data_IF_278768730127
#
_entry.id   IF_278768730127
#
_cell.length_a   1.000
_cell.length_b   1.000
_cell.length_c   1.000
_cell.angle_alpha   90.00
_cell.angle_beta   90.00
_cell.angle_gamma   90.00
#
_symmetry.space_group_name_H-M   'P 1'
#
loop_
_entity.id
_entity.type
_entity.pdbx_description
1 polymer ?
#
# COMPACT_ATOMS: atom_id res chain seq x y z
N UNK A 1 7.71 -12.36 6.13
CA UNK A 1 7.41 -12.41 7.47
C UNK A 1 6.95 -11.33 7.93
N UNK A 2 7.97 -10.64 8.33
CA UNK A 2 8.14 -9.47 9.59
C UNK A 2 7.27 -8.56 8.83
N UNK A 3 7.65 -8.16 7.60
CA UNK A 3 7.04 -7.54 6.69
C UNK A 3 5.61 -7.29 6.65
N UNK A 4 4.81 -8.29 6.27
CA UNK A 4 3.04 -7.98 6.21
C UNK A 4 2.67 -8.14 8.13
N UNK A 5 3.33 -8.57 9.29
CA UNK A 5 3.07 -7.82 10.43
C UNK A 5 3.43 -6.74 10.66
N UNK A 6 4.42 -5.88 10.56
CA UNK A 6 4.83 -4.34 10.50
C UNK A 6 3.42 -4.04 9.54
N UNK A 7 2.80 -4.25 8.84
CA UNK A 7 1.64 -3.71 7.23
C UNK A 7 0.57 -3.43 8.24
N UNK A 8 0.32 -4.48 8.60
CA UNK A 8 -1.44 -4.55 9.51
C UNK A 8 -0.96 -3.85 10.83
N UNK A 9 0.33 -3.73 11.47
CA UNK A 9 -0.03 -3.44 12.66
C UNK A 9 0.41 -1.82 12.22
N UNK A 10 0.15 -1.24 11.00
CA UNK A 10 0.61 0.65 10.96
C UNK A 10 -1.02 0.88 10.71
N UNK A 11 -1.25 1.98 10.99
CA UNK A 11 -2.46 2.92 11.22
C UNK A 11 -2.66 3.39 9.80
N UNK A 12 -4.17 3.36 9.70
CA UNK A 12 -4.50 3.91 8.18
C UNK A 12 -3.69 5.17 8.26
N UNK A 13 -3.78 6.06 8.88
CA UNK A 13 -3.12 7.23 8.27
C UNK A 13 -1.43 7.25 8.19
N UNK A 14 -0.91 5.93 8.91
CA UNK A 14 0.60 5.45 8.19
C UNK A 14 0.68 4.99 7.09
N UNK A 15 -0.56 4.30 6.05
CA UNK A 15 -0.62 3.49 5.24
C UNK A 15 -0.69 4.63 3.97
N UNK A 16 -1.93 5.20 4.33
CA UNK A 16 -2.10 6.61 3.53
C UNK A 16 -0.41 6.92 3.18
N UNK A 17 0.08 7.62 4.20
CA UNK A 17 1.53 8.64 4.43
C UNK A 17 2.86 7.91 3.01
N UNK A 18 1.97 6.03 3.37
CA UNK A 18 3.15 5.71 2.74
C UNK A 18 3.12 5.30 1.19
N UNK A 19 1.66 4.85 0.95
CA UNK A 19 0.73 5.20 -0.33
C UNK A 19 1.33 6.86 -0.84
N UNK A 20 1.74 7.41 -0.46
CA UNK A 20 1.77 8.88 -1.47
C UNK A 20 3.20 8.85 -1.34
N UNK A 21 3.61 8.45 -0.43
CA UNK A 21 5.52 8.71 -0.35
C UNK A 21 5.93 7.89 -1.51
N UNK A 22 5.17 6.04 -1.85
CA UNK A 22 5.62 5.68 -3.05
C UNK A 22 5.19 5.76 -4.15
N UNK A 23 4.22 6.71 -4.20
CA UNK A 23 3.71 6.94 -5.71
C UNK A 23 4.32 8.20 -6.04
N UNK A 24 4.85 8.95 -5.14
CA UNK A 24 5.78 9.80 -5.87
C UNK A 24 7.31 9.60 -6.33
N UNK A 25 7.68 8.74 -5.46
CA UNK A 25 8.64 7.90 -5.81
C UNK A 25 8.64 7.11 -7.02
N UNK A 26 8.10 6.55 -7.00
CA UNK A 26 7.36 6.22 -8.48
C UNK A 26 7.73 6.95 -9.71
N UNK A 27 6.98 8.21 -9.09
CA UNK A 27 6.62 9.14 -10.47
C UNK A 27 8.30 9.92 -10.45
N UNK A 28 9.22 9.50 -9.35
CA UNK A 28 10.57 10.59 -9.79
C UNK A 28 11.53 8.94 -10.19
N UNK A 29 11.23 8.07 -10.08
CA UNK A 29 11.91 6.70 -11.00
C UNK A 29 12.69 6.83 -11.85
N UNK A 30 14.14 6.90 -12.11
CA UNK A 30 14.52 7.06 -13.39
C UNK A 30 15.08 6.29 -14.09
N UNK A 31 14.66 4.72 -14.07
CA UNK A 31 14.85 3.46 -14.42
C UNK A 31 13.47 2.90 -13.83
N UNK A 32 13.59 1.73 -15.16
CA UNK A 32 12.37 0.64 -14.74
C UNK A 32 12.67 -0.14 -13.87
N UNK A 33 13.61 -0.62 -13.10
CA UNK A 33 14.22 -1.24 -12.27
C UNK A 33 13.17 -0.44 -10.86
N UNK A 34 13.50 0.64 -10.79
CA UNK A 34 13.02 1.38 -9.92
C UNK A 34 11.97 1.70 -9.68
N UNK A 35 10.96 2.02 -10.96
CA UNK A 35 9.76 1.95 -11.28
C UNK A 35 9.13 0.64 -10.33
N UNK A 36 10.04 -0.06 -10.87
CA UNK A 36 8.88 -1.23 -10.29
C UNK A 36 8.93 -1.95 -9.40
N UNK A 37 10.17 -1.36 -8.46
CA UNK A 37 10.11 -1.61 -6.86
C UNK A 37 9.08 -0.66 -6.22
N UNK A 38 9.23 0.59 -7.00
CA UNK A 38 8.36 1.65 -5.93
C UNK A 38 6.65 1.08 -6.27
N UNK A 39 6.64 0.79 -7.08
CA UNK A 39 5.32 0.50 -7.46
C UNK A 39 4.68 -1.24 -7.04
N UNK A 40 5.42 -1.79 -6.89
CA UNK A 40 5.57 -2.85 -5.79
C UNK A 40 5.06 -2.70 -4.24
N UNK A 41 5.89 -1.68 -4.09
CA UNK A 41 5.48 -1.51 -2.67
C UNK A 41 4.12 -0.47 -2.77
N UNK A 42 4.13 0.13 -3.28
CA UNK A 42 2.67 1.11 -3.50
C UNK A 42 1.68 -0.21 -3.38
N UNK A 43 1.74 -1.05 -4.61
CA UNK A 43 0.50 -2.29 -4.76
C UNK A 43 0.70 -2.84 -3.38
N UNK A 44 1.71 -3.21 -2.34
CA UNK A 44 1.45 -3.77 -1.22
C UNK A 44 0.90 -2.58 -0.08
N UNK A 45 0.76 -1.43 0.20
CA UNK A 45 0.43 -0.55 0.61
C UNK A 45 -1.61 -0.59 0.48
N UNK A 46 -1.51 -0.60 -0.54
CA UNK A 46 -2.78 0.04 -1.59
C UNK A 46 -3.74 -1.42 -1.00
N UNK A 47 -2.96 -2.54 -1.60
CA UNK A 47 -4.18 -4.05 -0.91
C UNK A 47 -4.50 -3.82 0.06
N UNK A 48 -3.40 -3.20 0.93
CA UNK A 48 -4.16 -3.53 2.35
C UNK A 48 -4.84 -2.72 2.67
N UNK A 49 -4.93 -1.21 2.41
CA UNK A 49 -5.87 -0.78 2.48
C UNK A 49 -7.23 -1.03 2.19
N UNK A 50 -7.02 -1.11 1.06
CA UNK A 50 -8.44 -1.70 0.41
C UNK A 50 -9.20 -3.23 1.10
N UNK A 51 -7.99 -3.91 1.76
CA UNK A 51 -8.41 -5.06 2.38
C UNK A 51 -9.26 -4.88 3.60
N UNK A 52 -8.81 -3.38 4.04
CA UNK A 52 -9.69 -3.19 5.22
C UNK A 52 -10.74 -2.63 5.16
N UNK A 53 -10.96 -1.80 3.82
CA UNK A 53 -12.14 -1.27 3.24
C UNK A 53 -13.15 -2.42 2.98
N UNK A 54 -12.45 -3.29 2.36
CA UNK A 54 -13.09 -3.97 1.61
C UNK A 54 -14.27 -5.29 2.92
N UNK A 55 -13.02 -5.41 3.87
CA UNK A 55 -14.01 -6.70 4.86
C UNK A 55 -14.83 -5.90 5.36
N UNK A 56 -15.11 -4.27 5.84
CA UNK A 56 -16.16 -3.65 5.99
C UNK A 56 -17.57 -3.56 4.95
N UNK A 57 -16.88 -3.52 4.26
CA UNK A 57 -17.90 -3.26 3.01
C UNK A 57 -18.60 -4.35 2.48
N UNK A 58 -17.98 -5.62 2.40
CA UNK A 58 -18.33 -6.89 2.22
C UNK A 58 -19.37 -7.20 2.66
N UNK A 59 -19.15 -7.19 4.29
CA UNK A 59 -19.99 -7.81 4.87
C UNK A 59 -21.81 -7.21 4.65
N UNK A 60 -21.42 -5.74 4.61
CA UNK A 60 -22.80 -5.12 4.09
C UNK A 60 -22.94 -4.86 2.76
N UNK A 61 -22.45 -5.18 1.86
CA UNK A 61 -22.52 -5.22 0.50
C UNK A 61 -23.43 -6.82 -0.16
N UNK A 62 -23.33 -7.56 0.77
CA UNK A 62 -24.03 -8.69 1.17
C UNK A 62 -25.80 -8.48 1.37
#
# INVERSE_FOLDING_TARGET
>A
MSGERLLRMASDKRLAELVTYWSTEAALARTEDEQKVCLRMLAKYQGEIERRQGNGRSSKGD
#
